data_IF_685939050001
#
_entry.id   IF_685939050001
#
_cell.length_a   1.000
_cell.length_b   1.000
_cell.length_c   1.000
_cell.angle_alpha   90.00
_cell.angle_beta   90.00
_cell.angle_gamma   90.00
#
_symmetry.space_group_name_H-M   'P 1'
#
loop_
_entity.id
_entity.type
_entity.pdbx_description
1 polymer ?
#
# COMPACT_ATOMS: atom_id res chain seq x y z
N UNK A 1 -64.04 -5.72 -36.05
CA UNK A 1 -63.76 -4.65 -37.16
C UNK A 1 -62.76 -3.92 -36.30
N UNK A 2 -62.24 -3.56 -35.29
CA UNK A 2 -61.72 -2.64 -34.76
C UNK A 2 -60.37 -3.67 -34.14
N UNK A 3 -60.65 -5.00 -33.87
CA UNK A 3 -59.26 -5.55 -33.33
C UNK A 3 -58.43 -6.04 -34.51
N UNK A 4 -58.76 -6.10 -35.57
CA UNK A 4 -57.86 -6.88 -36.57
C UNK A 4 -56.77 -5.09 -37.27
N UNK A 5 -57.46 -3.98 -37.17
CA UNK A 5 -56.31 -2.62 -37.68
C UNK A 5 -55.55 -2.33 -36.73
N UNK A 6 -56.00 -3.14 -35.60
CA UNK A 6 -55.01 -2.67 -33.92
C UNK A 6 -53.79 -3.44 -34.35
N UNK A 7 -53.70 -4.63 -34.84
CA UNK A 7 -53.03 -5.55 -34.86
C UNK A 7 -51.76 -5.51 -36.38
N UNK A 8 -52.81 -4.28 -37.22
CA UNK A 8 -51.91 -4.51 -38.51
C UNK A 8 -51.17 -2.76 -37.98
N UNK A 9 -52.00 -1.70 -37.22
CA UNK A 9 -51.28 -1.01 -36.77
C UNK A 9 -49.92 -0.66 -36.08
N UNK A 10 -50.13 -2.33 -35.33
CA UNK A 10 -48.75 -2.25 -34.07
C UNK A 10 -47.26 -3.17 -35.23
N UNK A 11 -48.17 -3.47 -36.05
CA UNK A 11 -47.14 -4.50 -37.08
C UNK A 11 -46.38 -3.72 -37.58
N UNK A 12 -47.14 -2.59 -39.07
CA UNK A 12 -46.47 -1.19 -39.54
C UNK A 12 -45.89 -0.58 -38.20
N UNK A 13 -46.23 -0.39 -36.79
CA UNK A 13 -45.19 0.77 -35.96
C UNK A 13 -43.88 -0.02 -35.83
N UNK A 14 -44.06 -1.39 -35.76
CA UNK A 14 -42.54 -2.16 -35.25
C UNK A 14 -41.77 -2.19 -36.61
N UNK A 15 -42.17 -2.88 -37.62
CA UNK A 15 -41.84 -2.43 -38.90
C UNK A 15 -41.09 -1.40 -39.48
N UNK A 16 -41.34 -0.10 -38.99
CA UNK A 16 -41.22 1.11 -39.18
C UNK A 16 -39.88 1.48 -37.87
N UNK A 17 -40.46 1.25 -36.98
CA UNK A 17 -39.03 0.96 -35.85
C UNK A 17 -38.02 0.61 -36.10
N UNK A 18 -37.93 -0.82 -36.59
CA UNK A 18 -36.65 -1.49 -37.23
C UNK A 18 -36.56 -1.16 -37.92
N UNK A 19 -36.89 -0.63 -39.08
CA UNK A 19 -36.47 0.27 -40.14
C UNK A 19 -35.32 1.43 -40.41
N UNK A 20 -36.22 2.30 -38.56
CA UNK A 20 -35.78 3.23 -38.39
C UNK A 20 -34.48 2.95 -37.54
N UNK A 21 -34.19 2.14 -36.77
CA UNK A 21 -33.30 1.48 -36.16
C UNK A 21 -31.85 0.95 -36.92
N UNK A 22 -32.25 -0.08 -37.72
CA UNK A 22 -31.55 -0.20 -38.75
C UNK A 22 -30.44 0.93 -39.52
N UNK A 23 -32.01 1.95 -40.17
CA UNK A 23 -31.21 3.00 -40.87
C UNK A 23 -30.10 3.65 -40.18
N UNK A 24 -30.05 3.77 -39.19
CA UNK A 24 -29.63 4.65 -37.71
C UNK A 24 -28.26 4.04 -37.19
N UNK A 25 -28.21 2.56 -37.17
CA UNK A 25 -26.99 1.83 -37.05
C UNK A 25 -26.16 1.29 -38.59
N UNK A 26 -26.96 1.59 -39.83
CA UNK A 26 -26.33 1.46 -40.99
C UNK A 26 -25.74 3.02 -41.00
N UNK A 27 -25.91 4.05 -40.71
CA UNK A 27 -25.74 5.52 -41.06
C UNK A 27 -23.86 5.70 -40.00
N UNK A 28 -24.36 5.22 -38.61
CA UNK A 28 -23.45 4.63 -37.59
C UNK A 28 -22.32 3.81 -38.05
N UNK A 29 -22.43 3.02 -38.80
CA UNK A 29 -21.19 1.85 -39.45
C UNK A 29 -20.83 2.56 -40.82
N UNK A 30 -21.60 3.52 -41.38
CA UNK A 30 -21.14 3.91 -42.51
C UNK A 30 -20.82 5.25 -42.32
N UNK A 31 -20.61 6.12 -41.20
CA UNK A 31 -19.75 6.71 -40.64
C UNK A 31 -18.07 6.68 -40.45
N UNK A 32 -18.34 5.46 -39.89
CA UNK A 32 -16.87 4.63 -39.04
C UNK A 32 -16.22 4.32 -41.00
N UNK A 33 -16.96 4.01 -41.49
CA UNK A 33 -16.34 3.82 -43.25
C UNK A 33 -16.01 4.56 -44.17
N UNK A 34 -16.61 6.14 -43.68
CA UNK A 34 -16.26 7.52 -44.60
C UNK A 34 -14.86 7.94 -44.01
N UNK A 35 -13.82 7.30 -43.18
CA UNK A 35 -12.45 7.50 -43.53
C UNK A 35 -11.20 6.93 -43.55
N UNK A 36 -11.16 8.65 -44.97
CA UNK A 36 -9.67 7.67 -45.38
C UNK A 36 -8.71 6.59 -44.44
N UNK A 37 -7.92 5.89 -44.78
CA UNK A 37 -7.15 4.63 -44.27
C UNK A 37 -6.28 5.47 -43.09
N UNK A 38 -5.55 6.75 -43.77
CA UNK A 38 -4.14 7.55 -43.03
C UNK A 38 -5.25 8.25 -41.93
N UNK A 39 -6.54 8.95 -41.69
CA UNK A 39 -6.74 9.59 -40.68
C UNK A 39 -7.09 7.82 -39.35
N UNK A 40 -7.32 7.16 -40.28
CA UNK A 40 -7.74 5.65 -38.78
C UNK A 40 -6.62 5.30 -38.40
N UNK A 41 -5.52 5.39 -39.34
CA UNK A 41 -3.67 5.55 -38.50
C UNK A 41 -3.84 6.19 -37.75
N UNK A 42 -3.30 7.89 -37.89
CA UNK A 42 -3.09 8.61 -37.02
C UNK A 42 -4.45 8.71 -35.63
N UNK A 43 -5.51 8.48 -35.55
CA UNK A 43 -6.46 8.23 -35.06
C UNK A 43 -6.07 7.25 -33.51
N UNK A 44 -5.77 6.14 -34.61
CA UNK A 44 -4.67 4.81 -33.75
C UNK A 44 -4.02 5.25 -32.68
N UNK A 45 -2.85 5.68 -33.38
CA UNK A 45 -1.49 6.73 -32.98
C UNK A 45 -1.49 7.98 -32.15
N UNK A 46 -2.54 8.58 -32.14
CA UNK A 46 -3.19 9.58 -30.88
C UNK A 46 -3.67 8.46 -29.83
N UNK A 47 -4.28 7.64 -29.60
CA UNK A 47 -4.94 6.89 -28.69
C UNK A 47 -3.68 5.99 -27.75
N UNK A 48 -3.09 5.39 -29.02
CA UNK A 48 -1.90 4.10 -28.16
C UNK A 48 -0.93 5.58 -28.02
N UNK A 49 -0.74 7.27 -28.32
CA UNK A 49 0.21 7.84 -27.01
C UNK A 49 -0.55 7.95 -26.19
N UNK A 50 -2.01 8.32 -26.03
CA UNK A 50 -2.69 8.53 -24.54
C UNK A 50 -2.11 7.42 -24.00
N UNK A 51 -3.29 6.02 -24.11
CA UNK A 51 -2.63 5.11 -23.57
C UNK A 51 -0.61 4.90 -22.44
N UNK A 52 -0.34 5.28 -23.43
CA UNK A 52 1.31 5.23 -22.71
C UNK A 52 1.80 6.27 -21.74
N UNK A 53 0.97 7.31 -22.16
CA UNK A 53 1.48 8.34 -21.04
C UNK A 53 0.78 8.25 -19.62
N UNK A 54 -0.76 7.88 -20.30
CA UNK A 54 -1.37 7.55 -18.91
C UNK A 54 -0.70 6.10 -18.03
N UNK A 55 -0.27 5.26 -18.66
CA UNK A 55 0.07 3.94 -18.19
C UNK A 55 1.64 3.92 -17.43
N UNK A 56 2.43 5.20 -18.28
CA UNK A 56 3.67 5.61 -17.18
C UNK A 56 2.88 6.87 -16.43
N UNK A 57 1.81 7.70 -15.94
CA UNK A 57 1.50 8.38 -14.83
C UNK A 57 1.35 7.43 -13.47
N UNK A 58 -0.07 6.60 -14.09
CA UNK A 58 -0.63 5.40 -13.32
C UNK A 58 0.90 4.29 -12.44
N UNK A 59 1.85 4.10 -13.11
CA UNK A 59 2.94 3.41 -12.62
C UNK A 59 3.95 4.38 -11.83
N UNK A 60 4.21 5.81 -12.04
CA UNK A 60 4.90 6.45 -11.24
C UNK A 60 3.98 6.70 -9.89
N UNK A 61 2.77 7.30 -9.82
CA UNK A 61 1.94 7.41 -8.89
C UNK A 61 1.79 6.08 -7.66
N UNK A 62 1.74 4.93 -8.24
CA UNK A 62 1.34 3.62 -7.81
C UNK A 62 3.13 3.24 -7.04
N UNK A 63 4.05 3.79 -7.39
CA UNK A 63 5.57 3.46 -6.94
C UNK A 63 5.67 4.34 -6.06
N UNK A 64 5.15 5.45 -5.89
CA UNK A 64 5.12 7.17 -5.09
C UNK A 64 4.64 6.67 -3.68
N UNK A 65 3.41 5.72 -3.83
CA UNK A 65 2.50 5.82 -2.67
C UNK A 65 3.33 4.05 -2.23
N UNK A 66 3.78 3.33 -3.10
CA UNK A 66 4.53 2.14 -2.08
C UNK A 66 5.89 2.59 -1.30
N UNK A 67 6.48 3.87 -1.83
CA UNK A 67 7.37 4.46 -1.06
C UNK A 67 6.91 5.11 0.06
N UNK A 68 5.60 5.95 0.02
CA UNK A 68 5.22 6.50 1.45
C UNK A 68 4.80 5.77 2.27
N UNK A 69 3.95 4.64 1.73
CA UNK A 69 3.79 3.52 2.71
C UNK A 69 4.92 3.21 4.06
N UNK A 70 5.85 2.69 2.53
CA UNK A 70 7.09 1.88 3.24
C UNK A 70 7.81 3.27 4.03
N UNK A 71 7.62 4.73 4.28
CA UNK A 71 8.43 5.42 4.78
C UNK A 71 7.50 5.47 6.52
N UNK A 72 6.21 5.69 6.16
CA UNK A 72 5.76 5.50 7.26
C UNK A 72 5.64 4.28 8.16
N UNK A 73 5.34 3.39 7.80
CA UNK A 73 5.84 1.76 8.08
C UNK A 73 7.07 2.09 8.81
N UNK A 74 8.36 2.52 8.61
CA UNK A 74 9.40 2.33 9.14
C UNK A 74 9.33 3.54 10.02
N UNK A 75 9.09 4.70 10.15
CA UNK A 75 9.00 5.37 11.12
C UNK A 75 7.75 4.82 12.19
N UNK A 76 7.16 3.74 11.91
CA UNK A 76 6.07 3.59 13.22
C UNK A 76 6.97 2.45 13.47
N UNK A 77 7.56 1.51 13.01
CA UNK A 77 8.47 0.53 13.69
C UNK A 77 9.93 1.13 14.52
N UNK A 78 10.20 2.51 13.59
CA UNK A 78 11.26 3.01 14.35
C UNK A 78 10.93 3.39 16.06
N UNK A 79 9.39 4.14 15.80
CA UNK A 79 9.05 4.59 17.57
C UNK A 79 8.70 3.26 18.30
N UNK A 80 8.41 2.02 17.90
CA UNK A 80 8.18 0.75 18.41
C UNK A 80 8.95 -0.02 19.02
N UNK A 81 10.34 0.22 18.11
CA UNK A 81 11.48 -0.30 18.88
C UNK A 81 12.42 0.76 19.68
N UNK A 82 12.28 1.72 19.52
CA UNK A 82 12.60 2.99 20.85
C UNK A 82 12.32 2.79 22.02
N UNK A 83 10.78 2.30 22.02
CA UNK A 83 9.73 2.36 23.36
C UNK A 83 10.64 1.31 23.55
N UNK A 84 10.55 -0.06 23.39
CA UNK A 84 10.77 -1.35 23.93
C UNK A 84 12.46 -1.19 24.19
N UNK A 85 13.46 -0.86 24.03
CA UNK A 85 14.63 -0.42 24.25
C UNK A 85 14.59 0.76 25.48
N UNK A 86 13.83 1.36 25.32
CA UNK A 86 13.66 2.53 26.67
C UNK A 86 12.94 1.89 27.88
N UNK A 87 12.17 1.14 27.74
CA UNK A 87 11.39 0.59 28.59
C UNK A 87 12.00 -0.84 29.38
N UNK A 88 12.70 -1.28 28.50
CA UNK A 88 13.19 -2.85 28.55
C UNK A 88 15.01 -2.50 29.41
N UNK A 89 15.50 -1.48 29.25
CA UNK A 89 16.57 -1.12 29.83
C UNK A 89 16.48 -1.26 31.17
N UNK A 90 17.90 -1.80 31.70
CA UNK A 90 17.87 -2.14 33.25
C UNK A 90 17.95 -1.40 34.22
N UNK A 91 18.60 0.01 34.00
CA UNK A 91 18.71 1.16 34.41
C UNK A 91 18.15 2.35 33.48
N UNK A 92 17.34 3.29 33.95
CA UNK A 92 16.84 4.30 33.53
C UNK A 92 17.96 5.44 32.90
N UNK A 93 17.72 5.91 31.57
CA UNK A 93 18.29 6.84 30.30
C UNK A 93 19.93 6.82 30.66
N UNK A 94 19.92 5.23 30.51
CA UNK A 94 21.48 4.55 30.12
C UNK A 94 21.17 4.49 28.02
N UNK A 95 19.85 4.07 27.57
CA UNK A 95 19.90 4.53 26.41
C UNK A 95 19.39 5.69 26.01
N UNK A 96 20.14 6.66 25.64
CA UNK A 96 19.67 8.01 25.53
C UNK A 96 19.61 8.59 23.73
N UNK A 97 19.95 7.79 22.92
CA UNK A 97 19.65 8.08 21.74
C UNK A 97 19.81 6.68 20.99
N UNK A 98 19.00 6.15 20.04
CA UNK A 98 18.41 4.96 18.76
C UNK A 98 18.42 5.87 17.60
N UNK A 99 19.76 5.07 16.93
CA UNK A 99 19.60 5.90 15.00
C UNK A 99 19.46 4.40 14.12
N UNK A 100 18.85 4.45 13.65
CA UNK A 100 18.43 3.51 12.42
C UNK A 100 18.71 3.90 11.33
N UNK A 101 19.50 2.64 11.17
CA UNK A 101 20.34 2.95 9.71
C UNK A 101 19.85 2.31 8.21
N UNK A 102 19.21 1.34 8.50
CA UNK A 102 18.36 0.76 7.04
C UNK A 102 17.26 -0.07 7.91
N UNK A 103 16.16 -0.13 6.56
CA UNK A 103 14.68 -1.16 6.90
C UNK A 103 14.91 -2.05 5.24
N UNK A 104 15.27 -3.42 5.72
CA UNK A 104 15.30 -4.13 4.58
C UNK A 104 14.25 -5.03 4.62
N UNK A 105 14.32 -5.79 3.73
CA UNK A 105 13.27 -7.60 3.30
C UNK A 105 14.22 -8.45 4.02
N UNK A 106 14.13 -9.42 5.00
CA UNK A 106 14.71 -10.55 5.29
C UNK A 106 14.49 -11.49 4.06
N UNK A 107 15.33 -12.71 4.07
CA UNK A 107 15.22 -13.77 3.32
C UNK A 107 13.80 -14.34 2.98
N UNK A 108 13.27 -14.70 4.11
CA UNK A 108 12.06 -15.53 4.29
C UNK A 108 10.81 -14.26 4.20
N UNK A 109 10.82 -13.03 3.81
CA UNK A 109 9.82 -11.69 3.92
C UNK A 109 9.86 -10.98 5.22
N UNK A 110 10.30 -11.40 6.08
CA UNK A 110 10.69 -10.29 7.30
C UNK A 110 10.82 -9.11 6.70
N UNK A 111 10.23 -7.78 7.94
CA UNK A 111 11.16 -6.69 8.08
C UNK A 111 12.25 -6.79 8.56
N UNK A 112 13.63 -6.72 8.53
CA UNK A 112 14.61 -6.34 9.04
C UNK A 112 15.11 -4.94 9.00
N UNK A 113 14.96 -4.58 10.28
CA UNK A 113 15.88 -2.83 10.67
C UNK A 113 16.49 -3.10 11.40
N UNK A 114 17.72 -2.20 10.98
CA UNK A 114 19.27 -2.05 11.70
C UNK A 114 19.36 -1.03 12.08
N UNK A 115 20.09 -0.84 13.42
CA UNK A 115 20.23 0.66 14.44
C UNK A 115 20.97 0.72 15.05
N UNK A 116 21.49 1.34 16.05
CA UNK A 116 22.93 1.33 16.90
C UNK A 116 22.27 2.62 18.27
N UNK A 117 22.18 2.14 19.16
CA UNK A 117 22.81 3.02 20.00
C UNK A 117 23.60 4.33 20.61
N UNK A 118 23.67 5.39 21.44
CA UNK A 118 23.86 6.12 22.11
C UNK A 118 25.74 6.33 21.54
N UNK A 119 24.94 6.98 20.14
CA UNK A 119 26.16 7.18 18.95
C UNK A 119 27.59 5.95 18.77
N UNK A 120 27.20 5.10 19.34
CA UNK A 120 28.17 3.85 19.13
C UNK A 120 27.87 2.69 18.47
N UNK A 121 28.64 3.11 17.35
CA UNK A 121 28.25 1.87 16.10
C UNK A 121 28.46 0.33 16.43
N UNK A 122 29.00 0.13 17.39
CA UNK A 122 29.17 -0.98 18.13
C UNK A 122 28.70 -1.74 19.09
N UNK A 123 27.68 -0.59 19.92
CA UNK A 123 26.23 -0.69 20.07
C UNK A 123 24.75 -1.47 19.60
N UNK A 124 25.17 -2.02 18.06
CA UNK A 124 24.05 -2.40 17.43
C UNK A 124 23.23 -3.23 17.59
N UNK A 125 22.18 -3.33 16.64
CA UNK A 125 20.83 -4.31 16.47
C UNK A 125 20.45 -4.41 15.44
N UNK A 126 19.77 -5.62 15.24
CA UNK A 126 18.64 -5.88 14.42
C UNK A 126 17.73 -6.25 14.73
N UNK A 127 16.17 -5.53 14.32
CA UNK A 127 15.11 -6.19 14.93
C UNK A 127 14.44 -6.64 13.48
N UNK A 128 13.17 -7.56 14.14
CA UNK A 128 12.16 -8.28 13.32
C UNK A 128 11.24 -7.72 13.11
N UNK A 129 10.35 -7.87 11.87
CA UNK A 129 9.04 -7.34 11.77
C UNK A 129 8.73 -8.80 11.30
N UNK A 130 7.82 -10.12 11.80
CA UNK A 130 7.55 -11.55 11.04
C UNK A 130 6.17 -11.05 10.45
N UNK A 131 6.16 -11.30 9.07
CA UNK A 131 4.31 -11.96 8.41
C UNK A 131 3.72 -12.17 9.45
N UNK A 132 3.78 -13.06 10.05
CA UNK A 132 2.84 -14.06 10.91
C UNK A 132 2.09 -12.64 11.63
N UNK A 133 2.71 -11.61 12.21
CA UNK A 133 2.71 -10.46 13.39
C UNK A 133 2.32 -9.31 12.34
N UNK A 134 2.05 -9.68 11.10
CA UNK A 134 1.91 -8.05 10.39
C UNK A 134 3.11 -7.49 10.09
N UNK A 135 4.39 -7.72 10.23
CA UNK A 135 5.29 -7.13 10.14
C UNK A 135 5.70 -6.34 11.11
N UNK A 136 4.91 -6.62 12.39
CA UNK A 136 5.10 -5.66 13.11
C UNK A 136 6.44 -6.17 14.90
N UNK A 137 7.17 -5.24 14.51
CA UNK A 137 8.31 -5.63 15.36
C UNK A 137 7.46 -5.89 17.05
N UNK A 138 7.91 -6.85 17.97
CA UNK A 138 7.42 -7.75 18.64
C UNK A 138 8.11 -8.03 19.75
N UNK A 139 9.55 -7.52 19.53
CA UNK A 139 10.51 -7.69 20.82
C UNK A 139 11.72 -8.31 20.08
N UNK A 140 11.62 -9.66 18.99
CA UNK A 140 12.54 -10.32 18.52
C UNK A 140 13.79 -9.31 18.13
N UNK A 141 14.46 -9.60 18.69
CA UNK A 141 16.00 -8.27 18.86
C UNK A 141 17.25 -8.85 18.72
N UNK A 142 18.28 -9.19 17.29
CA UNK A 142 19.32 -9.56 18.11
C UNK A 142 20.45 -8.30 18.10
N UNK A 143 21.69 -8.42 19.00
CA UNK A 143 21.87 -7.01 20.06
C UNK A 143 23.43 -7.58 20.07
N UNK A 144 24.06 -6.35 19.90
CA UNK A 144 25.80 -6.48 20.19
C UNK A 144 25.76 -6.96 21.81
N UNK A 145 26.55 -7.95 22.04
CA UNK A 145 27.41 -7.92 23.52
C UNK A 145 26.75 -7.32 24.73
N UNK A 146 27.41 -6.15 24.01
CA UNK A 146 27.21 -4.12 25.18
C UNK A 146 25.88 -4.09 25.42
N UNK A 147 25.36 -4.17 24.11
CA UNK A 147 23.66 -3.46 24.41
C UNK A 147 23.13 -4.87 25.05
N UNK A 148 23.45 -6.15 25.45
CA UNK A 148 22.48 -7.04 25.72
C UNK A 148 22.77 -6.79 26.54
N UNK A 149 24.07 -6.72 27.72
CA UNK A 149 24.12 -5.93 28.83
C UNK A 149 23.05 -4.71 29.61
N UNK A 150 22.65 -3.98 29.18
CA UNK A 150 21.94 -2.80 29.19
C UNK A 150 20.56 -3.59 29.66
N UNK A 151 20.23 -4.14 28.63
CA UNK A 151 18.64 -4.50 28.92
C UNK A 151 18.44 -6.14 29.93
N UNK A 152 17.46 -5.88 30.51
CA UNK A 152 16.65 -6.65 30.88
C UNK A 152 16.89 -7.95 30.48
N UNK A 153 16.31 -9.14 31.47
CA UNK A 153 16.76 -10.64 30.92
C UNK A 153 15.52 -10.70 30.18
N UNK A 154 15.29 -11.58 29.16
CA UNK A 154 13.89 -11.88 28.38
C UNK A 154 12.86 -12.22 28.75
N UNK A 155 12.82 -12.66 29.80
CA UNK A 155 11.81 -13.18 30.62
C UNK A 155 11.13 -12.08 31.62
N UNK A 156 11.48 -10.86 31.54
CA UNK A 156 11.27 -9.41 32.38
C UNK A 156 10.99 -8.82 31.51
N UNK A 157 11.52 -8.79 30.53
CA UNK A 157 11.23 -7.73 29.22
C UNK A 157 9.40 -7.70 28.77
N UNK A 158 9.11 -6.53 28.06
CA UNK A 158 7.98 -6.45 27.62
C UNK A 158 7.55 -6.38 26.08
N UNK A 159 6.92 -6.91 25.56
CA UNK A 159 6.72 -6.73 24.22
C UNK A 159 6.20 -5.04 24.04
N UNK A 160 6.40 -4.28 23.08
CA UNK A 160 5.73 -3.22 22.63
C UNK A 160 4.53 -2.73 22.96
N UNK A 161 3.86 -3.76 22.43
CA UNK A 161 2.11 -3.57 22.64
C UNK A 161 1.71 -3.56 24.34
N UNK A 162 2.46 -4.74 25.07
CA UNK A 162 2.01 -4.44 26.62
C UNK A 162 2.17 -3.48 26.99
N UNK A 163 3.77 -2.81 27.02
CA UNK A 163 3.88 -1.73 27.33
C UNK A 163 3.02 -0.18 27.16
N UNK A 164 2.61 -0.34 26.05
CA UNK A 164 1.54 0.77 25.12
C UNK A 164 0.13 0.95 26.25
N UNK A 165 0.27 -1.12 26.28
CA UNK A 165 -1.14 -0.93 27.35
C UNK A 165 -1.37 -0.30 28.84
N UNK A 166 0.13 -0.90 29.39
CA UNK A 166 0.18 -0.34 30.78
C UNK A 166 0.33 1.57 30.96
N UNK A 167 0.89 2.32 29.47
CA UNK A 167 0.54 3.52 29.60
C UNK A 167 -0.54 3.94 29.72
N UNK A 168 -1.43 3.58 28.71
CA UNK A 168 -2.51 3.47 28.72
C UNK A 168 -3.73 3.63 29.67
N UNK A 169 -3.22 2.34 30.34
CA UNK A 169 -4.54 2.28 31.71
C UNK A 169 -3.77 3.28 32.91
N UNK A 170 -2.25 3.66 33.29
CA UNK A 170 -1.91 4.88 33.84
C UNK A 170 -2.47 5.97 33.79
N UNK A 171 -2.71 6.10 32.82
CA UNK A 171 -3.37 7.61 32.15
C UNK A 171 -4.91 7.53 32.65
N UNK A 172 -5.73 6.43 32.40
CA UNK A 172 -7.22 6.18 32.90
C UNK A 172 -7.09 6.66 34.48
N UNK A 173 -6.41 6.12 35.41
CA UNK A 173 -6.29 6.25 36.77
C UNK A 173 -6.15 7.39 37.35
N UNK A 174 -5.68 8.25 36.30
CA UNK A 174 -5.24 9.78 36.54
C UNK A 174 -5.98 10.89 36.33
#
# INVERSE_FOLDING_TARGET
MKATMLVLWFIIYNVRNYRLQKNFIFHHILGVTLMNKKHVFIIIGVILCICIVASVIYLKVKYDEKEKQKAIYYKEQQERITLYLNHNTKEPNTIKTVHFTSLKRGPMGDAVIEGYINENKEDDFVAYGSPEHNYQFGGSLIKSKNLSTLLKPVHQTKSPDEIKKELESKKNDR
#
